data_IF_989991972064
#
_entry.id   IF_989991972064
#
_cell.length_a   1.000
_cell.length_b   1.000
_cell.length_c   1.000
_cell.angle_alpha   90.00
_cell.angle_beta   90.00
_cell.angle_gamma   90.00
#
_symmetry.space_group_name_H-M   'P 1'
#
loop_
_entity.id
_entity.type
_entity.pdbx_description
1 polymer ?
#
# COMPACT_ATOMS: atom_id res chain seq x y z
N UNK A 1 -18.49 -17.98 -0.47
CA UNK A 1 -19.60 -17.32 0.63
C UNK A 1 -20.58 -16.26 -0.31
N UNK A 2 -21.85 -16.03 0.42
CA UNK A 2 -22.36 -15.27 -0.02
C UNK A 2 -21.87 -13.97 -0.23
N UNK A 3 -22.13 -12.48 -0.67
CA UNK A 3 -21.46 -11.16 -0.75
C UNK A 3 -21.73 -11.10 0.81
N UNK A 4 -20.89 -10.66 0.88
CA UNK A 4 -21.07 -9.65 2.57
C UNK A 4 -21.42 -8.00 2.24
N UNK A 5 -22.73 -8.14 2.29
CA UNK A 5 -23.23 -6.41 1.95
C UNK A 5 -22.40 -5.11 2.81
N UNK A 6 -21.67 -4.68 1.97
CA UNK A 6 -20.85 -3.69 2.54
C UNK A 6 -21.64 -2.32 3.03
N UNK A 7 -21.63 -1.73 4.34
CA UNK A 7 -22.10 -0.99 4.89
C UNK A 7 -21.62 0.58 4.33
N UNK A 8 -22.45 1.59 4.64
CA UNK A 8 -21.97 3.07 4.19
C UNK A 8 -20.90 3.34 5.42
N UNK A 9 -20.12 4.56 4.55
CA UNK A 9 -18.82 4.64 5.45
C UNK A 9 -19.46 5.65 6.64
N UNK A 10 -20.74 6.35 6.20
CA UNK A 10 -21.03 6.70 7.71
C UNK A 10 -21.88 5.95 8.85
N UNK A 11 -21.54 4.64 8.19
CA UNK A 11 -22.53 3.46 9.32
C UNK A 11 -21.16 3.04 10.18
N UNK A 12 -20.13 3.34 10.19
CA UNK A 12 -19.11 3.30 10.98
C UNK A 12 -18.52 4.28 11.89
N UNK A 13 -18.58 3.80 13.34
CA UNK A 13 -17.86 2.55 13.55
C UNK A 13 -18.81 1.12 13.70
N UNK A 14 -18.91 0.19 13.40
CA UNK A 14 -19.93 -1.32 13.46
C UNK A 14 -20.30 -1.21 15.02
N UNK A 15 -19.53 -1.17 15.50
CA UNK A 15 -19.84 -1.54 16.90
C UNK A 15 -19.58 -0.26 18.09
N UNK A 16 -20.32 -0.25 19.19
CA UNK A 16 -20.42 0.90 19.68
C UNK A 16 -19.03 1.41 20.10
N UNK A 17 -18.22 0.03 21.05
CA UNK A 17 -17.12 0.26 21.49
C UNK A 17 -15.70 0.19 20.37
N UNK A 18 -15.63 0.14 19.46
CA UNK A 18 -14.70 -0.10 18.47
C UNK A 18 -14.04 1.39 17.64
N UNK A 19 -12.76 1.39 16.89
CA UNK A 19 -12.17 2.39 16.95
C UNK A 19 -13.08 3.63 15.89
N UNK A 20 -12.60 4.98 15.92
CA UNK A 20 -13.48 5.96 14.92
C UNK A 20 -13.08 5.20 13.38
N UNK A 21 -14.33 5.15 12.59
CA UNK A 21 -13.98 4.44 11.09
C UNK A 21 -14.09 2.64 11.37
N UNK A 22 -13.97 2.60 11.83
CA UNK A 22 -13.63 0.82 12.17
C UNK A 22 -15.05 0.03 11.50
N UNK A 23 -14.56 -0.87 10.44
CA UNK A 23 -15.19 -1.65 9.95
C UNK A 23 -15.17 -3.32 10.51
N UNK A 24 -14.69 -3.51 12.10
CA UNK A 24 -14.57 -5.04 12.33
C UNK A 24 -15.62 -5.53 12.66
N UNK A 25 -15.33 -6.81 12.40
CA UNK A 25 -16.70 -7.82 12.42
C UNK A 25 -17.16 -8.10 10.78
N UNK A 26 -17.11 -7.31 9.76
CA UNK A 26 -17.35 -7.02 8.71
C UNK A 26 -17.46 -8.56 8.26
N UNK A 27 -16.08 -9.33 8.18
CA UNK A 27 -16.18 -10.49 7.74
C UNK A 27 -15.99 -11.79 8.90
N UNK A 28 -16.67 -11.33 9.93
CA UNK A 28 -16.54 -12.60 11.40
C UNK A 28 -15.70 -11.70 12.35
N UNK A 29 -15.48 -11.77 13.13
CA UNK A 29 -14.77 -11.72 14.55
C UNK A 29 -13.18 -12.60 14.61
N UNK A 30 -13.03 -13.46 13.47
CA UNK A 30 -11.91 -13.58 13.90
C UNK A 30 -11.20 -14.14 12.21
N UNK A 31 -11.56 -12.51 11.84
CA UNK A 31 -11.07 -12.58 10.31
C UNK A 31 -9.84 -11.84 10.33
N UNK A 32 -8.85 -12.32 9.47
CA UNK A 32 -7.64 -11.95 9.86
C UNK A 32 -7.32 -11.40 8.41
N UNK A 33 -8.37 -10.95 7.12
CA UNK A 33 -7.90 -10.65 5.88
C UNK A 33 -8.20 -9.30 5.65
N UNK A 34 -9.15 -8.75 6.22
CA UNK A 34 -9.72 -7.75 6.09
C UNK A 34 -10.69 -6.96 4.62
N UNK A 35 -10.55 -5.98 4.08
CA UNK A 35 -10.60 -6.07 2.37
C UNK A 35 -10.18 -7.02 1.38
N UNK A 36 -9.22 -7.53 2.04
CA UNK A 36 -9.00 -9.11 0.89
C UNK A 36 -10.14 -9.82 0.62
N UNK A 37 -11.28 -9.92 2.19
CA UNK A 37 -11.97 -10.64 1.37
C UNK A 37 -13.21 -10.50 0.35
N UNK A 38 -12.67 -9.23 -0.22
CA UNK A 38 -13.47 -8.71 -1.21
C UNK A 38 -12.55 -9.54 -2.77
N UNK A 39 -11.46 -9.70 -2.73
CA UNK A 39 -10.70 -10.87 -3.79
C UNK A 39 -11.79 -11.51 -3.98
N UNK A 40 -13.19 -12.10 -4.26
CA UNK A 40 -13.87 -13.23 -5.06
C UNK A 40 -12.89 -14.12 -5.99
N UNK A 41 -13.62 -15.18 -5.96
CA UNK A 41 -12.82 -16.25 -6.81
C UNK A 41 -13.77 -15.27 -8.24
N UNK A 42 -15.02 -14.73 -8.23
CA UNK A 42 -15.69 -13.96 -9.32
C UNK A 42 -14.74 -13.34 -9.75
N UNK A 43 -14.35 -12.37 -8.75
CA UNK A 43 -13.66 -10.95 -9.22
C UNK A 43 -12.21 -11.43 -10.38
N UNK A 44 -11.71 -12.43 -9.08
CA UNK A 44 -10.43 -13.13 -10.36
C UNK A 44 -10.17 -13.24 -11.41
N UNK A 45 -11.75 -13.93 -11.75
CA UNK A 45 -12.14 -14.41 -12.82
C UNK A 45 -12.41 -13.59 -13.77
N UNK A 46 -12.92 -12.34 -13.37
CA UNK A 46 -13.34 -11.43 -14.06
C UNK A 46 -12.13 -10.66 -14.67
N UNK A 47 -11.00 -10.42 -13.58
CA UNK A 47 -9.64 -9.73 -13.48
C UNK A 47 -8.69 -10.75 -14.84
N UNK A 48 -9.05 -11.45 -14.78
CA UNK A 48 -8.52 -12.70 -15.96
C UNK A 48 -8.77 -12.38 -17.74
N UNK A 49 -9.90 -11.65 -17.68
CA UNK A 49 -10.23 -10.99 -19.03
C UNK A 49 -9.55 -10.09 -19.12
N UNK A 50 -9.09 -8.86 -18.55
CA UNK A 50 -8.38 -7.98 -18.90
C UNK A 50 -6.81 -8.42 -19.54
N UNK A 51 -6.20 -9.55 -19.45
CA UNK A 51 -4.99 -9.75 -20.32
C UNK A 51 -5.40 -10.06 -21.26
N UNK A 52 -4.99 -9.30 -22.49
CA UNK A 52 -5.53 -9.07 -23.98
C UNK A 52 -4.02 -9.50 -24.70
N UNK A 53 -3.03 -8.94 -24.10
CA UNK A 53 -1.68 -8.67 -25.20
C UNK A 53 -0.70 -9.88 -24.16
N UNK A 54 -0.36 -10.05 -23.33
CA UNK A 54 0.11 -10.93 -22.69
C UNK A 54 1.62 -10.28 -21.91
N UNK A 55 1.49 -8.76 -21.95
CA UNK A 55 2.80 -7.98 -21.54
C UNK A 55 2.58 -7.81 -20.00
N UNK A 56 3.93 -7.58 -19.37
CA UNK A 56 4.36 -7.77 -17.68
C UNK A 56 4.84 -6.70 -17.54
N UNK A 57 4.39 -5.74 -16.44
CA UNK A 57 5.69 -4.65 -16.08
C UNK A 57 5.97 -5.25 -14.68
N UNK A 58 6.63 -5.30 -13.88
CA UNK A 58 7.46 -5.30 -12.86
C UNK A 58 7.30 -3.87 -11.86
N UNK A 59 6.83 -4.09 -10.67
CA UNK A 59 5.98 -3.06 -10.06
C UNK A 59 7.55 -3.21 -8.90
N UNK A 60 8.43 -3.82 -8.81
CA UNK A 60 9.44 -4.15 -7.56
C UNK A 60 9.99 -3.44 -7.86
N UNK A 61 10.64 -2.51 -6.72
CA UNK A 61 12.04 -1.89 -6.27
C UNK A 61 13.05 -2.60 -6.03
N UNK A 62 14.23 -2.40 -6.59
CA UNK A 62 15.24 -3.55 -6.13
C UNK A 62 15.25 -3.25 -4.91
N UNK A 63 15.67 -4.18 -3.94
CA UNK A 63 16.03 -4.67 -2.62
C UNK A 63 17.15 -3.73 -1.68
N UNK A 64 18.39 -3.66 -2.93
CA UNK A 64 19.86 -2.73 -2.57
C UNK A 64 19.14 -1.25 -2.82
N UNK A 65 18.02 -1.32 -3.19
CA UNK A 65 17.67 0.50 -3.99
C UNK A 65 18.21 1.47 -2.68
N UNK A 66 17.73 0.99 -1.32
CA UNK A 66 17.74 2.08 -0.17
C UNK A 66 19.68 1.95 0.15
N UNK A 67 20.51 1.80 -0.68
CA UNK A 67 21.85 1.36 -0.10
C UNK A 67 22.17 1.48 1.41
N UNK A 68 23.15 2.30 1.80
CA UNK A 68 23.68 2.08 3.51
C UNK A 68 22.55 3.15 4.12
N UNK A 69 21.89 4.16 3.57
CA UNK A 69 21.03 4.99 4.21
C UNK A 69 19.07 4.50 4.02
N UNK A 70 19.06 3.33 4.38
CA UNK A 70 17.60 3.11 4.68
C UNK A 70 16.56 3.89 5.68
N UNK A 71 15.27 3.91 4.84
CA UNK A 71 14.22 5.14 5.49
C UNK A 71 13.91 4.58 6.83
N UNK A 72 13.48 5.49 7.75
CA UNK A 72 12.95 5.75 9.03
C UNK A 72 14.08 4.80 10.05
N UNK A 73 15.10 5.23 9.89
CA UNK A 73 16.22 3.99 10.85
C UNK A 73 16.22 2.68 10.92
N UNK A 74 15.29 1.79 9.57
CA UNK A 74 15.51 0.54 9.39
C UNK A 74 16.62 -0.08 9.05
N UNK A 75 16.90 -1.10 9.24
CA UNK A 75 17.97 -2.39 8.79
C UNK A 75 18.12 -2.31 7.66
N UNK A 76 19.40 -1.96 6.75
CA UNK A 76 19.80 -2.37 5.64
C UNK A 76 19.59 -3.67 4.85
N UNK A 77 19.39 -3.55 3.73
CA UNK A 77 19.25 -4.80 2.72
C UNK A 77 21.03 -5.54 3.07
N UNK A 78 20.88 -7.31 3.17
CA UNK A 78 22.28 -7.48 3.32
C UNK A 78 21.96 -8.72 2.50
N UNK A 79 22.88 -9.47 1.52
CA UNK A 79 22.84 -10.44 0.50
C UNK A 79 24.39 -11.19 0.76
N UNK A 80 24.29 -12.43 1.79
CA UNK A 80 25.50 -13.07 1.57
C UNK A 80 25.70 -14.06 0.32
N UNK A 81 26.55 -14.08 -0.53
CA UNK A 81 26.51 -15.33 -1.37
C UNK A 81 27.44 -16.03 -1.39
N UNK A 82 27.58 -17.39 -1.51
CA UNK A 82 28.59 -18.78 -0.51
C UNK A 82 28.54 -20.17 -2.05
N UNK A 83 29.03 -20.97 -1.90
CA UNK A 83 29.14 -21.47 -2.91
C UNK A 83 29.13 -22.77 -1.91
N UNK A 84 28.50 -24.69 -2.40
CA UNK A 84 28.67 -25.47 -1.83
C UNK A 84 29.75 -26.53 -2.36
N UNK A 85 31.18 -26.74 -2.34
CA UNK A 85 32.25 -27.72 -3.09
C UNK A 85 31.65 -28.77 -2.34
N UNK A 86 32.82 -29.92 -3.27
CA UNK A 86 32.84 -29.95 -4.48
C UNK A 86 31.61 -29.69 -5.27
N UNK A 87 30.54 -30.22 -5.08
CA UNK A 87 29.35 -29.94 -6.05
C UNK A 87 29.59 -28.29 -6.98
N UNK A 88 29.31 -27.73 -7.54
CA UNK A 88 28.77 -26.40 -8.59
C UNK A 88 27.82 -25.81 -7.78
N UNK A 89 27.06 -25.75 -6.82
CA UNK A 89 26.58 -25.09 -6.25
C UNK A 89 26.58 -23.44 -5.82
N UNK A 90 25.24 -22.78 -5.83
CA UNK A 90 25.70 -21.23 -5.17
C UNK A 90 24.45 -21.23 -4.19
N UNK A 91 24.44 -20.78 -3.26
CA UNK A 91 23.63 -20.38 -2.14
C UNK A 91 23.44 -18.67 -1.48
N UNK A 92 22.39 -18.35 -1.09
CA UNK A 92 22.88 -17.16 -0.22
C UNK A 92 21.68 -17.18 0.92
N UNK A 93 22.23 -16.12 2.02
CA UNK A 93 21.02 -15.67 2.94
C UNK A 93 20.96 -14.08 2.76
N UNK A 94 19.46 -13.98 2.63
CA UNK A 94 19.10 -12.77 3.25
C UNK A 94 18.75 -12.43 3.98
N UNK A 95 19.38 -10.90 4.49
CA UNK A 95 18.60 -10.47 6.10
C UNK A 95 18.60 -8.83 5.49
N UNK A 96 17.04 -8.69 5.82
CA UNK A 96 15.90 -7.47 5.16
C UNK A 96 15.26 -7.12 6.52
N UNK A 97 14.88 -6.05 6.41
CA UNK A 97 13.76 -5.56 7.12
C UNK A 97 12.16 -5.72 5.82
N UNK A 98 11.44 -6.17 6.54
CA UNK A 98 9.98 -6.19 5.32
C UNK A 98 9.41 -5.14 4.88
N UNK A 99 9.66 -3.88 5.23
CA UNK A 99 9.29 -2.11 5.04
C UNK A 99 10.29 -1.94 4.22
N UNK A 100 11.43 -2.10 3.20
CA UNK A 100 12.55 -1.53 2.90
C UNK A 100 12.63 -1.68 1.47
N UNK A 101 11.58 -2.48 0.90
CA UNK A 101 11.26 -2.20 -0.66
C UNK A 101 9.97 -1.94 -1.04
N UNK A 102 9.62 -2.62 -2.17
CA UNK A 102 8.19 -2.46 -2.85
C UNK A 102 7.50 -3.48 -1.68
N UNK A 103 6.79 -2.84 -1.20
CA UNK A 103 6.22 -3.64 -0.30
C UNK A 103 4.70 -4.05 0.39
N UNK A 104 4.10 -4.71 0.76
CA UNK A 104 2.71 -4.93 1.74
C UNK A 104 2.80 -4.50 3.18
N UNK A 105 1.61 -3.81 3.75
CA UNK A 105 1.55 -3.54 4.99
C UNK A 105 0.68 -3.94 5.23
N UNK A 106 0.40 -5.15 5.97
CA UNK A 106 -0.64 -6.31 6.45
C UNK A 106 -1.20 -5.59 7.40
N UNK A 107 -2.66 -6.06 8.73
CA UNK A 107 -3.29 -5.25 9.58
C UNK A 107 -2.50 -5.24 10.69
N UNK A 108 -1.61 -5.91 10.92
CA UNK A 108 -0.71 -6.00 12.16
C UNK A 108 0.66 -4.48 12.08
N UNK A 109 1.08 -4.22 10.77
CA UNK A 109 1.71 -3.49 10.57
C UNK A 109 1.54 -2.00 11.37
N UNK A 110 0.42 -1.54 11.36
CA UNK A 110 -0.05 -0.08 12.12
C UNK A 110 -1.43 -0.28 12.52
N UNK A 111 -1.40 -0.28 13.49
CA UNK A 111 -2.80 -0.21 14.64
C UNK A 111 -2.88 1.36 14.93
N UNK A 112 -4.83 1.02 15.67
CA UNK A 112 -5.38 2.69 15.92
C UNK A 112 -4.30 3.11 17.30
N UNK A 113 -3.35 4.03 17.39
CA UNK A 113 -3.06 4.74 18.27
C UNK A 113 -3.30 4.69 19.67
N UNK A 114 -4.86 4.98 19.91
CA UNK A 114 -5.45 5.81 21.16
C UNK A 114 -5.81 4.45 21.68
N UNK A 115 -6.23 3.72 21.08
CA UNK A 115 -7.01 2.54 21.20
C UNK A 115 -6.04 1.53 21.64
N UNK A 116 -4.72 1.62 21.03
CA UNK A 116 -3.84 0.46 21.05
C UNK A 116 -4.27 -0.83 20.71
N UNK A 117 -4.69 -1.12 19.42
CA UNK A 117 -5.42 -2.43 19.40
C UNK A 117 -5.35 -1.94 17.52
N UNK A 118 -4.86 -3.37 16.64
CA UNK A 118 -4.72 -3.64 15.53
C UNK A 118 -6.38 -4.16 14.71
N UNK A 119 -6.55 -4.46 14.02
CA UNK A 119 -7.50 -4.86 13.13
C UNK A 119 -7.95 -6.20 13.80
N UNK A 120 -9.58 -5.82 13.80
CA UNK A 120 -10.25 -6.92 14.83
C UNK A 120 -10.36 -7.10 16.29
N UNK A 121 -9.74 -5.84 16.96
CA UNK A 121 -9.15 -5.80 18.15
C UNK A 121 -7.94 -6.59 18.61
N UNK A 122 -7.11 -7.52 17.59
CA UNK A 122 -5.93 -7.73 18.08
C UNK A 122 -5.23 -7.04 18.86
N UNK A 123 -4.24 -7.25 19.85
CA UNK A 123 -3.32 -6.53 20.63
C UNK A 123 -2.31 -6.52 19.91
N UNK A 124 -1.06 -5.81 20.72
CA UNK A 124 0.57 -5.72 20.86
C UNK A 124 0.89 -7.61 21.37
N UNK A 125 0.19 -7.74 22.47
CA UNK A 125 0.76 -9.18 23.21
C UNK A 125 0.39 -10.44 22.38
N UNK A 126 -0.79 -10.11 21.43
CA UNK A 126 -1.46 -11.12 20.87
C UNK A 126 -0.85 -11.73 19.39
N UNK A 127 -0.12 -10.41 18.85
CA UNK A 127 1.18 -10.70 17.84
C UNK A 127 2.70 -10.91 18.37
N UNK A 128 2.63 -10.29 19.74
CA UNK A 128 4.02 -11.03 19.97
C UNK A 128 4.62 -12.47 20.96
N UNK A 129 2.92 -12.98 21.34
CA UNK A 129 3.10 -14.72 21.34
C UNK A 129 3.59 -15.14 20.81
N UNK A 130 4.64 -16.31 21.34
CA UNK A 130 5.55 -16.81 20.59
C UNK A 130 4.63 -17.98 19.90
N UNK A 131 5.63 -18.12 18.84
CA UNK A 131 4.76 -18.81 17.38
C UNK A 131 3.48 -18.15 16.94
N UNK A 132 2.76 -16.95 17.46
CA UNK A 132 1.52 -16.25 16.94
C UNK A 132 1.62 -16.11 15.00
N UNK A 133 1.01 -16.46 14.65
CA UNK A 133 0.71 -15.91 13.07
C UNK A 133 -0.33 -15.09 12.98
N UNK A 134 -0.74 -14.36 14.27
CA UNK A 134 -2.00 -14.11 13.78
C UNK A 134 -1.91 -11.78 13.35
N UNK A 135 -2.74 -11.89 12.51
CA UNK A 135 -2.91 -10.39 11.06
C UNK A 135 -1.73 -11.06 10.81
N UNK A 136 -0.86 -12.32 10.02
CA UNK A 136 -0.13 -11.99 9.99
C UNK A 136 0.46 -12.19 7.95
N UNK A 137 1.26 -11.95 7.53
CA UNK A 137 1.18 -11.83 5.74
C UNK A 137 0.90 -13.34 5.47
N UNK A 138 1.11 -14.66 6.13
CA UNK A 138 1.05 -16.35 6.45
C UNK A 138 -0.60 -16.31 6.31
N UNK A 139 -1.26 -15.48 7.09
CA UNK A 139 -2.99 -15.44 6.53
C UNK A 139 -3.38 -15.16 5.58
N UNK A 140 -2.54 -14.41 4.36
CA UNK A 140 -3.03 -13.89 2.55
C UNK A 140 -2.53 -14.92 1.98
N UNK A 141 -1.43 -15.91 2.27
CA UNK A 141 -1.00 -17.21 1.34
C UNK A 141 -2.45 -18.03 1.06
N UNK A 142 -3.25 -18.21 1.90
CA UNK A 142 -4.30 -19.26 1.52
C UNK A 142 -5.04 -18.48 0.63
N UNK A 143 -5.04 -17.33 0.13
CA UNK A 143 -5.82 -16.71 -0.57
C UNK A 143 -5.32 -16.05 -1.86
N UNK A 144 -4.33 -15.66 -1.67
CA UNK A 144 -3.61 -14.42 -2.32
C UNK A 144 -4.03 -13.48 -2.93
N UNK A 145 -2.94 -12.77 -3.64
CA UNK A 145 -3.59 -11.02 -3.77
C UNK A 145 -3.88 -11.11 -5.36
N UNK A 146 -4.88 -11.61 -5.86
CA UNK A 146 -4.77 -11.30 -7.53
C UNK A 146 -6.50 -10.40 -7.82
N UNK A 147 -5.94 -9.33 -8.35
CA UNK A 147 -7.32 -8.34 -8.42
C UNK A 147 -7.11 -8.05 -10.11
N UNK A 148 -8.08 -6.96 -10.36
CA UNK A 148 -8.01 -6.26 -11.40
C UNK A 148 -8.05 -4.96 -10.40
N UNK A 149 -6.70 -4.10 -11.02
CA UNK A 149 -6.03 -3.12 -10.58
C UNK A 149 -5.85 -1.30 -11.28
N UNK A 150 -6.37 -0.88 -11.39
CA UNK A 150 -6.71 0.48 -12.00
C UNK A 150 -5.14 1.56 -11.75
N UNK A 151 -4.41 1.75 -12.43
CA UNK A 151 -3.53 2.93 -12.51
C UNK A 151 -3.69 4.66 -12.47
N UNK A 152 -4.40 4.95 -11.19
CA UNK A 152 -4.43 6.16 -11.58
C UNK A 152 -2.68 7.15 -11.92
N UNK A 153 -2.66 8.02 -13.12
CA UNK A 153 -1.49 8.16 -13.12
C UNK A 153 -1.72 10.15 -12.65
N UNK A 154 -1.51 10.40 -11.78
CA UNK A 154 -1.66 11.80 -11.07
C UNK A 154 -0.33 11.92 -11.82
N UNK A 155 0.78 11.90 -11.60
CA UNK A 155 2.01 12.31 -12.36
C UNK A 155 1.60 13.19 -13.43
N UNK A 156 1.28 12.65 -14.62
CA UNK A 156 1.20 12.70 -15.82
C UNK A 156 0.09 13.59 -16.09
N UNK A 157 -0.97 13.76 -15.01
CA UNK A 157 -2.00 14.45 -15.02
C UNK A 157 -1.73 16.24 -14.15
N UNK A 158 -0.44 15.87 -13.37
CA UNK A 158 0.09 17.15 -13.00
C UNK A 158 0.62 17.86 -14.08
N UNK A 159 1.72 17.53 -14.45
CA UNK A 159 2.45 17.96 -15.76
C UNK A 159 1.74 18.56 -16.84
N UNK A 160 0.81 17.83 -17.33
CA UNK A 160 -0.17 18.22 -18.34
C UNK A 160 -0.70 19.81 -17.94
N UNK A 161 -0.99 20.00 -16.40
CA UNK A 161 -1.76 21.41 -15.59
C UNK A 161 -0.66 22.50 -15.27
N UNK A 162 0.38 21.89 -15.46
CA UNK A 162 1.52 22.97 -14.65
C UNK A 162 2.79 22.96 -15.61
N UNK A 163 2.60 24.37 -16.64
CA UNK A 163 3.86 24.67 -17.97
C UNK A 163 4.86 24.73 -17.47
N UNK A 164 5.92 24.83 -16.61
CA UNK A 164 6.94 24.43 -16.14
C UNK A 164 6.95 23.74 -14.70
N UNK A 165 7.59 22.47 -14.70
CA UNK A 165 7.61 21.91 -13.39
C UNK A 165 8.92 21.61 -12.96
N UNK A 166 9.95 22.94 -12.47
CA UNK A 166 11.22 23.25 -12.64
C UNK A 166 10.99 22.32 -10.60
N UNK A 167 9.67 22.43 -10.25
CA UNK A 167 9.94 22.24 -9.02
C UNK A 167 9.88 20.66 -9.04
N UNK A 168 10.94 19.40 -8.11
CA UNK A 168 10.48 18.44 -7.18
C UNK A 168 8.94 18.60 -6.83
N UNK A 169 8.09 17.78 -6.19
CA UNK A 169 6.83 17.87 -5.76
C UNK A 169 7.51 18.91 -3.92
N UNK A 170 6.81 19.73 -4.02
CA UNK A 170 7.09 20.93 -4.07
C UNK A 170 7.34 20.50 -2.12
N UNK A 171 8.46 20.50 -1.30
CA UNK A 171 8.94 19.89 0.16
C UNK A 171 7.78 20.76 1.01
N UNK A 172 7.35 22.04 0.66
CA UNK A 172 6.48 23.16 1.18
C UNK A 172 5.54 23.57 0.61
N UNK A 173 4.76 22.61 0.55
CA UNK A 173 3.44 22.88 0.45
C UNK A 173 2.35 21.86 1.20
N UNK A 174 1.49 22.31 2.59
CA UNK A 174 0.37 21.20 3.13
C UNK A 174 -0.34 21.10 1.73
N UNK A 175 -0.28 20.10 1.48
CA UNK A 175 -0.30 19.41 -0.28
C UNK A 175 -1.67 20.51 -0.56
N UNK A 176 -0.89 20.61 -1.84
CA UNK A 176 -2.02 21.69 -2.52
C UNK A 176 -3.34 20.61 -2.88
N UNK A 177 -4.51 20.89 -2.13
CA UNK A 177 -5.77 20.19 -2.36
C UNK A 177 -5.77 19.86 -3.68
N UNK A 178 -5.66 18.58 -3.80
CA UNK A 178 -6.34 18.16 -5.18
C UNK A 178 -7.70 17.99 -4.59
N UNK A 179 -8.59 18.84 -4.69
CA UNK A 179 -9.95 18.93 -4.10
C UNK A 179 -10.83 17.90 -4.75
N UNK A 180 -11.46 17.11 -3.99
CA UNK A 180 -11.92 16.08 -4.87
C UNK A 180 -12.76 15.67 -6.42
N UNK A 181 -13.05 17.18 -6.89
CA UNK A 181 -12.66 17.99 -8.04
C UNK A 181 -11.87 17.26 -9.10
N UNK A 182 -10.96 17.38 -8.76
CA UNK A 182 -9.30 16.96 -9.70
C UNK A 182 -9.06 15.10 -9.63
N UNK A 183 -9.71 14.64 -8.52
CA UNK A 183 -9.51 13.04 -8.35
C UNK A 183 -10.39 12.46 -9.16
N UNK A 184 -12.11 12.94 -9.48
CA UNK A 184 -12.89 12.66 -10.08
C UNK A 184 -13.02 12.81 -11.90
N UNK A 185 -12.03 14.17 -11.58
CA UNK A 185 -11.89 14.34 -13.28
C UNK A 185 -10.74 13.61 -13.74
N UNK A 186 -9.50 12.68 -13.12
CA UNK A 186 -8.65 11.90 -13.22
C UNK A 186 -9.79 10.56 -13.98
N UNK A 187 -10.33 10.54 -12.82
CA UNK A 187 -11.66 9.15 -12.98
C UNK A 187 -12.51 9.35 -14.13
N UNK A 188 -12.61 10.36 -14.87
CA UNK A 188 -13.64 10.91 -15.80
C UNK A 188 -13.20 11.00 -17.21
N UNK A 189 -11.48 11.41 -17.11
CA UNK A 189 -10.89 11.55 -18.59
C UNK A 189 -10.47 10.40 -18.81
N UNK A 190 -10.20 9.11 -17.84
CA UNK A 190 -10.20 7.73 -18.41
C UNK A 190 -11.42 6.98 -18.33
N UNK A 191 -11.99 6.95 -19.36
CA UNK A 191 -13.27 6.26 -19.77
C UNK A 191 -12.80 4.66 -18.84
N UNK A 192 -12.88 4.91 -17.60
CA UNK A 192 -12.43 3.65 -16.65
C UNK A 192 -14.36 3.51 -16.29
N UNK A 193 -15.09 2.51 -17.60
CA UNK A 193 -16.13 2.09 -16.71
C UNK A 193 -16.16 1.59 -15.66
N UNK A 194 -17.22 2.18 -14.90
CA UNK A 194 -17.51 1.40 -13.32
C UNK A 194 -18.24 0.11 -13.75
N UNK A 195 -17.52 -0.87 -13.64
CA UNK A 195 -18.62 -2.33 -13.62
C UNK A 195 -18.86 -2.27 -11.88
N UNK A 196 -20.82 -2.77 -11.80
CA UNK A 196 -21.03 -2.51 -10.65
C UNK A 196 -20.19 -4.06 -9.40
N UNK A 197 -19.66 -4.53 -10.10
CA UNK A 197 -19.11 -5.85 -9.50
C UNK A 197 -17.41 -6.12 -9.36
N UNK A 198 -17.13 -4.82 -9.99
CA UNK A 198 -15.38 -5.09 -9.72
C UNK A 198 -15.31 -4.29 -8.08
N UNK A 199 -14.63 -4.84 -7.38
CA UNK A 199 -13.71 -4.42 -6.56
C UNK A 199 -12.04 -3.82 -7.21
N UNK A 200 -11.91 -2.96 -7.01
CA UNK A 200 -10.82 -2.17 -7.74
C UNK A 200 -9.75 -1.69 -7.16
N UNK A 201 -8.45 -2.68 -7.00
CA UNK A 201 -7.06 -2.10 -5.98
C UNK A 201 -7.05 -0.51 -6.82
N UNK A 202 -6.80 0.55 -5.88
CA UNK A 202 -6.00 1.56 -6.64
C UNK A 202 -4.98 1.52 -6.33
N UNK A 203 -4.21 2.09 -7.49
CA UNK A 203 -2.60 2.26 -7.61
C UNK A 203 -2.27 3.83 -7.71
N UNK A 204 -2.07 4.77 -7.28
CA UNK A 204 -1.64 6.15 -7.15
C UNK A 204 -0.18 5.83 -7.15
N UNK A 205 0.35 6.28 -8.34
CA UNK A 205 1.82 6.35 -8.49
C UNK A 205 2.38 7.76 -7.87
N UNK A 206 3.16 7.98 -7.56
CA UNK A 206 4.06 8.80 -6.95
C UNK A 206 5.48 8.39 -6.83
N UNK A 207 6.31 9.53 -7.09
CA UNK A 207 8.02 9.46 -7.52
C UNK A 207 8.77 8.16 -6.71
N UNK A 208 9.48 7.38 -7.47
CA UNK A 208 10.19 6.54 -7.13
C UNK A 208 11.68 6.90 -8.34
N UNK A 209 11.57 7.60 -9.12
CA UNK A 209 12.29 8.31 -10.18
C UNK A 209 13.35 8.95 -9.95
N UNK A 210 13.88 9.30 -8.41
CA UNK A 210 15.01 10.32 -8.15
C UNK A 210 15.44 10.12 -6.66
N UNK A 211 15.29 8.57 -6.45
CA UNK A 211 16.49 8.05 -5.45
C UNK A 211 17.41 7.34 -6.12
N UNK A 212 18.32 8.46 -6.22
CA UNK A 212 20.02 7.76 -6.86
C UNK A 212 20.41 8.54 -5.45
N UNK A 213 21.42 8.04 -4.81
CA UNK A 213 22.58 7.98 -3.83
C UNK A 213 22.94 9.56 -3.68
N UNK A 214 22.79 10.66 -3.86
CA UNK A 214 23.09 11.98 -3.75
C UNK A 214 24.70 11.83 -3.33
N UNK A 215 25.89 11.67 -4.60
CA UNK A 215 26.77 11.71 -3.67
C UNK A 215 26.68 12.89 -2.75
N UNK A 216 28.49 12.61 -1.88
CA UNK A 216 29.02 13.52 -0.85
C UNK A 216 28.83 14.94 -0.45
N UNK A 217 28.67 15.33 -1.94
CA UNK A 217 28.19 16.90 -2.39
C UNK A 217 27.04 17.50 -2.03
N UNK A 218 26.50 17.16 -1.90
CA UNK A 218 24.48 17.74 -1.50
C UNK A 218 24.51 17.47 0.15
N UNK A 219 25.00 17.13 0.90
CA UNK A 219 24.83 17.19 2.27
C UNK A 219 24.66 18.26 2.98
N UNK A 220 23.48 19.28 2.60
CA UNK A 220 23.26 20.75 3.44
C UNK A 220 22.97 20.79 4.38
N UNK A 221 23.92 19.99 5.74
CA UNK A 221 23.76 19.95 7.29
C UNK A 221 21.91 20.47 7.69
N UNK A 222 20.97 20.50 6.76
CA UNK A 222 19.75 20.76 7.06
C UNK A 222 19.20 19.36 8.32
N UNK A 223 19.07 19.34 9.85
CA UNK A 223 18.36 18.90 10.40
C UNK A 223 17.19 18.29 9.88
N UNK A 224 16.88 16.90 9.99
CA UNK A 224 16.12 16.51 8.97
C UNK A 224 14.58 16.79 9.81
N UNK A 225 13.85 18.28 9.22
CA UNK A 225 12.50 18.31 9.18
C UNK A 225 11.74 17.18 8.97
N UNK A 226 10.75 17.02 9.70
CA UNK A 226 9.73 15.83 9.51
C UNK A 226 9.43 15.62 7.72
N UNK A 227 10.08 14.71 7.11
CA UNK A 227 10.15 14.51 5.67
C UNK A 227 8.60 14.64 5.24
N UNK A 228 8.10 16.09 4.50
CA UNK A 228 6.76 16.01 3.90
C UNK A 228 6.74 15.40 2.20
N UNK A 229 6.38 13.99 2.23
CA UNK A 229 5.97 13.77 1.11
C UNK A 229 4.82 13.87 0.67
N UNK A 230 4.82 13.83 -0.78
CA UNK A 230 4.04 13.60 -1.60
C UNK A 230 3.39 12.46 -1.31
N UNK A 231 1.55 12.06 -1.55
CA UNK A 231 1.17 11.52 -0.25
C UNK A 231 -0.64 11.42 -0.98
N UNK A 232 -1.33 10.17 -0.85
CA UNK A 232 -3.01 10.24 -0.44
C UNK A 232 -3.09 11.50 0.45
N UNK A 233 -4.30 12.59 0.43
CA UNK A 233 -4.62 13.66 1.07
C UNK A 233 -5.07 12.93 2.51
N UNK A 234 -5.27 13.15 3.64
CA UNK A 234 -5.31 12.64 5.19
C UNK A 234 -6.65 13.03 5.55
N UNK A 235 -8.05 12.98 4.73
CA UNK A 235 -9.31 13.12 4.95
C UNK A 235 -10.21 12.25 5.05
N UNK A 236 -11.28 12.28 5.61
CA UNK A 236 -12.31 11.32 5.89
C UNK A 236 -13.50 11.28 4.66
N UNK A 237 -12.89 12.34 3.99
CA UNK A 237 -13.37 12.59 2.03
C UNK A 237 -12.52 11.22 1.30
N UNK A 238 -11.45 11.35 1.79
CA UNK A 238 -10.97 10.16 1.07
C UNK A 238 -10.72 8.77 1.76
N UNK A 239 -11.04 8.99 2.92
CA UNK A 239 -11.39 7.50 3.51
C UNK A 239 -12.46 6.86 2.97
N UNK A 240 -13.94 7.43 3.06
CA UNK A 240 -14.89 7.73 2.41
C UNK A 240 -14.84 7.02 1.06
N UNK A 241 -13.64 7.91 0.16
CA UNK A 241 -14.15 7.63 -1.36
C UNK A 241 -13.21 6.36 -1.49
N UNK A 242 -12.19 5.39 -0.81
CA UNK A 242 -11.65 4.33 -0.67
C UNK A 242 -12.33 3.51 -0.17
N UNK A 243 -13.12 4.01 0.43
CA UNK A 243 -14.22 3.01 1.23
C UNK A 243 -15.50 2.00 0.37
N UNK A 244 -15.70 3.07 -0.79
CA UNK A 244 -16.91 3.45 -1.73
C UNK A 244 -16.30 2.56 -3.13
N UNK A 245 -14.95 2.80 -3.00
CA UNK A 245 -14.74 2.23 -4.34
C UNK A 245 -13.82 1.05 -4.47
N UNK A 246 -13.15 0.60 -3.26
CA UNK A 246 -13.34 -1.15 -2.99
C UNK A 246 -14.82 -1.62 -2.78
#
# INVERSE_FOLDING_TARGET
MAPTKIPRFSDLPLNKDDPFHSAWGLYGKDDQLGTLNRLTDEVVLEAAKEIKTGVRISLNWPLDAQAETPFFARQAFHQNLYSKPPRCVNDDVWTLNTQSSSQWDGPRHFGYQQERRFYNGATLEDIHKPGSSHLGIGAWSESSIVSHTILLNYHTQRLAQTPSPTTPFPRRQRSPNAPQSRRRSTAHRHQTRRHPHHYHSLRLHGRVQQHHPRGDADDDGEKPTAPCWAGVEQSEAVLEWIWIWE
#
